data_IF_747215677299
#
_entry.id   IF_747215677299
#
_cell.length_a   1.000
_cell.length_b   1.000
_cell.length_c   1.000
_cell.angle_alpha   90.00
_cell.angle_beta   90.00
_cell.angle_gamma   90.00
#
_symmetry.space_group_name_H-M   'P 1'
#
loop_
_entity.id
_entity.type
_entity.pdbx_description
1 polymer ?
#
# COMPACT_ATOMS: atom_id res chain seq x y z
N UNK A 1 -40.92 -18.36 49.71
CA UNK A 1 -39.45 -18.68 49.31
C UNK A 1 -39.29 -19.24 47.39
N UNK A 2 -40.60 -20.47 47.80
CA UNK A 2 -40.41 -21.12 46.40
C UNK A 2 -40.84 -20.21 45.35
N UNK A 3 -42.02 -19.43 45.32
CA UNK A 3 -42.30 -18.30 44.38
C UNK A 3 -41.49 -17.19 44.22
N UNK A 4 -40.50 -16.84 44.76
CA UNK A 4 -39.38 -16.27 44.20
C UNK A 4 -38.18 -16.65 43.71
N UNK A 5 -37.61 -17.65 44.49
CA UNK A 5 -36.76 -19.04 43.46
C UNK A 5 -37.79 -19.44 41.90
N UNK A 6 -38.66 -19.52 41.90
CA UNK A 6 -39.29 -19.96 40.72
C UNK A 6 -38.92 -18.78 39.16
N UNK A 7 -39.60 -17.80 40.24
CA UNK A 7 -39.68 -16.30 39.45
C UNK A 7 -38.28 -15.93 39.02
N UNK A 8 -37.26 -16.01 39.85
CA UNK A 8 -35.78 -15.72 39.67
C UNK A 8 -35.25 -16.37 38.42
N UNK A 9 -35.78 -17.94 38.30
CA UNK A 9 -34.93 -18.95 37.31
C UNK A 9 -35.97 -18.74 35.84
N UNK A 10 -36.99 -18.20 36.22
CA UNK A 10 -37.80 -17.70 34.72
C UNK A 10 -37.44 -16.02 34.04
N UNK A 11 -36.85 -15.63 35.12
CA UNK A 11 -36.35 -14.09 34.37
C UNK A 11 -34.73 -14.65 33.83
N UNK A 12 -34.30 -15.22 34.55
CA UNK A 12 -32.76 -15.92 34.23
C UNK A 12 -33.19 -16.52 33.18
N UNK A 13 -33.88 -17.99 32.47
CA UNK A 13 -34.06 -18.57 31.46
C UNK A 13 -34.62 -17.33 30.36
N UNK A 14 -35.68 -16.13 30.40
CA UNK A 14 -36.00 -15.14 29.86
C UNK A 14 -34.92 -14.58 28.93
N UNK A 15 -33.76 -14.41 29.88
CA UNK A 15 -32.70 -13.29 29.88
C UNK A 15 -31.89 -14.40 29.02
N UNK A 16 -31.16 -15.38 29.17
CA UNK A 16 -30.82 -16.42 28.55
C UNK A 16 -30.92 -16.86 27.30
N UNK A 17 -32.42 -16.55 26.66
CA UNK A 17 -33.58 -17.13 25.69
C UNK A 17 -33.30 -15.67 24.90
N UNK A 18 -33.51 -14.56 25.64
CA UNK A 18 -33.18 -13.20 24.49
C UNK A 18 -31.62 -12.98 24.11
N UNK A 19 -30.62 -13.57 24.63
CA UNK A 19 -29.29 -13.70 24.41
C UNK A 19 -28.71 -14.55 23.08
N UNK A 20 -29.38 -15.44 22.99
CA UNK A 20 -29.46 -16.49 21.87
C UNK A 20 -30.19 -16.13 20.95
N UNK A 21 -31.41 -15.65 20.91
CA UNK A 21 -32.49 -14.81 19.84
C UNK A 21 -31.61 -13.51 19.30
N UNK A 22 -30.93 -12.73 20.31
CA UNK A 22 -30.18 -12.02 19.62
C UNK A 22 -29.01 -12.65 18.49
N UNK A 23 -28.07 -14.09 18.69
CA UNK A 23 -27.64 -14.01 18.37
C UNK A 23 -27.93 -14.97 17.05
N UNK A 24 -29.07 -15.56 17.45
CA UNK A 24 -29.42 -15.78 15.98
C UNK A 24 -30.11 -15.02 14.86
N UNK A 25 -30.81 -14.03 15.33
CA UNK A 25 -30.83 -12.98 14.47
C UNK A 25 -29.63 -12.14 13.89
N UNK A 26 -28.20 -11.95 14.60
CA UNK A 26 -26.96 -11.62 14.21
C UNK A 26 -26.33 -12.52 13.11
N UNK A 27 -26.55 -13.78 12.95
CA UNK A 27 -25.76 -14.82 12.85
C UNK A 27 -25.04 -14.57 11.36
N UNK A 28 -25.86 -13.48 10.68
CA UNK A 28 -25.17 -13.18 8.81
C UNK A 28 -24.93 -11.36 9.51
N UNK A 29 -24.42 -11.31 10.49
CA UNK A 29 -24.64 -9.82 10.89
C UNK A 29 -22.81 -9.78 10.49
N UNK A 30 -21.62 -8.70 9.60
CA UNK A 30 -20.63 -8.65 9.91
C UNK A 30 -19.97 -8.85 10.80
N UNK A 31 -18.83 -9.39 11.77
CA UNK A 31 -18.22 -9.03 12.56
C UNK A 31 -19.05 -9.06 13.91
N UNK A 32 -20.14 -9.55 13.92
CA UNK A 32 -21.04 -9.70 14.99
C UNK A 32 -20.45 -11.21 16.36
N UNK A 33 -20.46 -10.67 17.46
CA UNK A 33 -19.79 -11.13 18.70
C UNK A 33 -20.87 -11.88 19.14
N UNK A 34 -20.85 -13.12 19.48
CA UNK A 34 -21.98 -14.21 19.93
C UNK A 34 -22.11 -13.55 22.00
N UNK A 35 -22.87 -13.40 22.40
CA UNK A 35 -23.26 -13.49 24.02
C UNK A 35 -23.54 -14.47 24.38
N UNK A 36 -23.22 -14.18 26.09
CA UNK A 36 -23.66 -15.76 27.04
C UNK A 36 -23.95 -14.66 28.14
N UNK A 37 -25.45 -15.24 28.67
CA UNK A 37 -26.14 -14.68 30.04
C UNK A 37 -24.88 -15.38 31.05
N UNK A 38 -24.64 -14.84 31.94
CA UNK A 38 -24.08 -14.99 33.20
C UNK A 38 -24.54 -15.14 34.37
N UNK A 39 -24.79 -16.15 35.09
CA UNK A 39 -25.66 -16.30 36.23
C UNK A 39 -24.62 -16.62 37.37
N UNK A 40 -25.63 -15.83 38.44
CA UNK A 40 -24.94 -16.21 39.91
C UNK A 40 -26.20 -16.72 40.85
N UNK A 41 -25.51 -17.38 41.54
CA UNK A 41 -26.78 -18.16 42.40
C UNK A 41 -26.46 -16.68 43.84
N UNK A 42 -28.10 -17.00 44.19
CA UNK A 42 -28.30 -16.25 45.48
C UNK A 42 -28.44 -17.20 46.89
N UNK A 43 -27.57 -16.76 47.99
CA UNK A 43 -27.37 -17.15 49.45
C UNK A 43 -28.50 -16.15 50.38
N UNK A 44 -29.36 -16.75 51.13
CA UNK A 44 -29.54 -15.71 52.31
C UNK A 44 -27.92 -15.07 53.34
N UNK A 45 -28.10 -13.72 53.45
CA UNK A 45 -26.84 -13.06 54.42
C UNK A 45 -25.97 -14.09 55.62
N UNK A 46 -27.29 -15.22 55.72
CA UNK A 46 -26.56 -15.78 57.25
C UNK A 46 -26.79 -17.33 56.57
N UNK A 47 -26.27 -17.54 55.83
CA UNK A 47 -26.50 -19.10 54.89
C UNK A 47 -25.54 -19.87 55.90
N UNK A 48 -26.22 -21.09 56.93
CA UNK A 48 -25.51 -22.06 57.33
C UNK A 48 -25.55 -23.40 56.17
N UNK A 49 -26.62 -24.38 57.24
CA UNK A 49 -26.81 -25.19 56.06
C UNK A 49 -28.49 -24.88 55.47
N UNK A 50 -28.32 -23.86 54.69
CA UNK A 50 -29.84 -23.51 54.12
C UNK A 50 -29.61 -23.41 52.29
N UNK A 51 -31.02 -23.92 51.70
CA UNK A 51 -30.59 -23.84 50.44
C UNK A 51 -30.59 -22.65 50.00
N UNK A 52 -30.16 -22.12 48.10
CA UNK A 52 -30.28 -20.88 47.66
C UNK A 52 -31.26 -20.66 47.38
N UNK A 53 -32.17 -18.93 47.47
CA UNK A 53 -33.21 -18.45 47.16
C UNK A 53 -33.20 -18.00 45.74
N UNK A 54 -32.41 -18.64 45.10
CA UNK A 54 -32.97 -18.59 43.61
C UNK A 54 -31.28 -18.21 42.49
N UNK A 55 -31.56 -17.59 41.32
CA UNK A 55 -30.23 -17.51 40.63
C UNK A 55 -30.81 -15.67 39.88
N UNK A 56 -29.85 -15.01 39.99
CA UNK A 56 -29.72 -13.72 39.36
C UNK A 56 -28.72 -13.61 37.90
N UNK A 57 -28.93 -12.67 36.93
CA UNK A 57 -28.20 -12.51 36.03
C UNK A 57 -27.37 -11.64 36.40
N UNK A 58 -25.79 -11.77 36.44
CA UNK A 58 -24.56 -11.17 36.69
C UNK A 58 -24.24 -10.61 35.68
N UNK A 59 -24.30 -10.82 34.46
CA UNK A 59 -23.99 -9.71 33.23
C UNK A 59 -24.16 -10.83 32.01
N UNK A 60 -23.62 -10.24 31.17
CA UNK A 60 -23.62 -10.65 29.28
C UNK A 60 -22.16 -10.57 29.22
N UNK A 61 -21.82 -11.48 28.28
CA UNK A 61 -20.27 -11.69 28.21
C UNK A 61 -20.33 -11.42 26.63
N UNK A 62 -19.24 -11.04 25.68
CA UNK A 62 -19.10 -11.71 24.79
C UNK A 62 -17.79 -12.44 24.33
N UNK A 63 -18.58 -13.32 23.34
CA UNK A 63 -17.12 -14.12 22.54
C UNK A 63 -16.62 -13.19 21.62
N UNK A 64 -14.78 -12.90 22.15
CA UNK A 64 -14.00 -12.13 21.18
C UNK A 64 -13.19 -13.01 20.50
N UNK A 65 -13.64 -14.04 20.18
CA UNK A 65 -13.19 -15.23 19.21
C UNK A 65 -13.38 -14.89 18.17
N UNK A 66 -12.50 -15.05 17.00
CA UNK A 66 -12.60 -14.52 15.60
C UNK A 66 -13.97 -15.01 14.93
N UNK A 67 -14.30 -14.66 13.92
CA UNK A 67 -15.11 -15.34 13.50
C UNK A 67 -14.05 -16.19 12.22
N UNK A 68 -15.08 -16.36 11.06
CA UNK A 68 -14.62 -16.76 9.75
C UNK A 68 -14.36 -16.01 8.74
N UNK A 69 -12.66 -15.78 8.18
CA UNK A 69 -12.95 -14.78 6.92
C UNK A 69 -13.51 -15.27 5.56
N UNK A 70 -14.54 -14.51 5.46
CA UNK A 70 -15.10 -14.47 4.00
C UNK A 70 -14.38 -13.57 3.12
N UNK A 71 -14.47 -14.59 1.93
CA UNK A 71 -14.16 -13.57 0.88
C UNK A 71 -14.49 -13.20 0.12
N UNK A 72 -15.22 -11.35 -0.02
CA UNK A 72 -16.29 -10.54 -0.75
C UNK A 72 -15.54 -10.60 -2.62
N UNK A 73 -14.65 -10.30 -2.76
CA UNK A 73 -13.51 -9.98 -3.72
C UNK A 73 -14.39 -8.25 -4.21
N UNK A 74 -14.75 -7.56 -3.05
CA UNK A 74 -14.70 -5.91 -2.82
C UNK A 74 -13.32 -5.53 -2.14
N UNK A 75 -12.51 -4.46 -3.18
CA UNK A 75 -11.02 -4.52 -2.57
C UNK A 75 -10.94 -3.38 -1.70
N UNK A 76 -11.90 -2.83 -1.12
CA UNK A 76 -12.64 -1.87 0.07
C UNK A 76 -12.46 -2.83 1.41
N UNK A 77 -13.31 -3.38 1.19
CA UNK A 77 -13.43 -4.92 2.06
C UNK A 77 -11.99 -5.33 2.98
N UNK A 78 -12.08 -5.48 4.49
CA UNK A 78 -10.77 -5.79 5.24
C UNK A 78 -11.24 -6.44 6.73
N UNK A 79 -10.51 -7.58 6.72
CA UNK A 79 -10.65 -8.32 8.10
C UNK A 79 -9.30 -8.13 8.82
N UNK A 80 -9.69 -7.95 10.23
CA UNK A 80 -8.72 -8.53 10.94
C UNK A 80 -8.19 -9.61 11.13
N UNK A 81 -6.75 -10.30 11.12
CA UNK A 81 -6.36 -11.50 11.37
C UNK A 81 -5.90 -10.96 12.90
N UNK A 82 -6.49 -11.62 13.95
CA UNK A 82 -6.18 -11.56 15.21
C UNK A 82 -6.31 -10.70 16.24
N UNK A 83 -5.77 -9.70 16.88
CA UNK A 83 -6.05 -9.10 17.77
C UNK A 83 -6.31 -7.38 17.25
N UNK A 84 -7.37 -6.74 17.54
CA UNK A 84 -7.15 -5.17 17.37
C UNK A 84 -8.37 -5.05 16.50
N UNK A 85 -9.25 -3.36 16.67
CA UNK A 85 -10.45 -3.33 15.69
C UNK A 85 -9.98 -1.95 15.26
N UNK A 86 -10.81 -1.61 14.23
CA UNK A 86 -10.90 -0.72 13.03
C UNK A 86 -10.91 0.33 14.28
N UNK A 87 -10.22 1.77 13.71
CA UNK A 87 -10.49 3.00 14.76
C UNK A 87 -11.61 3.74 13.49
N UNK A 88 -12.75 3.86 14.02
CA UNK A 88 -13.84 4.83 13.48
C UNK A 88 -13.99 6.17 13.74
N UNK A 89 -14.71 7.08 13.09
CA UNK A 89 -14.82 8.51 13.94
C UNK A 89 -16.21 8.54 13.64
N UNK A 90 -17.12 8.85 14.39
CA UNK A 90 -18.19 9.26 14.37
C UNK A 90 -18.87 10.63 14.81
N UNK A 91 -19.15 11.79 14.54
CA UNK A 91 -19.63 13.33 15.03
C UNK A 91 -18.25 13.43 15.60
N UNK A 92 -17.03 13.16 15.54
CA UNK A 92 -15.91 13.62 16.15
C UNK A 92 -15.15 12.40 17.10
N UNK A 93 -16.42 11.80 17.83
CA UNK A 93 -16.00 10.47 18.57
C UNK A 93 -15.54 9.33 18.16
N UNK A 94 -14.91 8.94 18.69
CA UNK A 94 -13.54 8.18 18.25
C UNK A 94 -14.21 6.65 18.81
N UNK A 95 -14.62 5.89 18.14
CA UNK A 95 -15.05 4.61 17.89
C UNK A 95 -14.13 2.96 17.79
N UNK A 96 -14.89 2.26 17.62
CA UNK A 96 -14.34 1.04 16.92
C UNK A 96 -14.72 -0.14 16.63
N UNK A 97 -14.59 -0.59 15.87
CA UNK A 97 -15.33 -1.69 15.38
C UNK A 97 -14.49 -2.95 14.58
N UNK A 98 -14.97 -4.13 14.23
CA UNK A 98 -14.44 -5.19 13.49
C UNK A 98 -15.07 -5.54 12.29
N UNK A 99 -16.40 -4.51 12.00
CA UNK A 99 -16.93 -4.69 10.64
C UNK A 99 -15.88 -4.14 10.06
N UNK A 100 -15.41 -4.58 8.83
CA UNK A 100 -14.12 -3.66 7.44
C UNK A 100 -15.30 -3.78 6.37
N UNK A 101 -16.15 -4.12 6.31
CA UNK A 101 -17.14 -3.13 5.21
C UNK A 101 -16.94 -1.37 4.78
N UNK A 102 -15.99 -1.40 4.00
CA UNK A 102 -15.77 -0.05 3.84
C UNK A 102 -16.08 0.40 2.23
N UNK A 103 -16.49 2.06 2.81
CA UNK A 103 -16.88 2.87 1.38
C UNK A 103 -16.26 4.16 1.32
N UNK A 104 -15.69 4.60 -0.22
CA UNK A 104 -15.55 5.73 -0.27
C UNK A 104 -16.64 6.98 -0.25
N UNK A 105 -16.70 7.92 0.11
CA UNK A 105 -17.35 8.78 0.45
C UNK A 105 -17.48 10.20 -0.91
N UNK A 106 -18.48 9.90 -1.63
CA UNK A 106 -18.12 10.55 -3.22
C UNK A 106 -17.91 12.17 -3.39
N UNK A 107 -18.08 12.75 -1.62
CA UNK A 107 -18.63 13.71 -1.58
C UNK A 107 -16.54 14.46 -0.59
N UNK A 108 -16.37 13.65 -0.04
CA UNK A 108 -15.25 13.93 0.60
C UNK A 108 -14.52 12.79 0.62
N UNK A 109 -14.35 11.89 -0.95
CA UNK A 109 -13.44 10.91 -0.66
C UNK A 109 -12.68 10.00 1.07
N UNK A 110 -13.55 10.58 1.62
CA UNK A 110 -12.81 9.75 2.88
C UNK A 110 -13.48 8.40 2.63
N UNK A 111 -12.56 7.00 3.53
CA UNK A 111 -13.09 5.73 3.94
C UNK A 111 -14.31 5.85 4.63
N UNK A 112 -15.62 5.25 4.71
CA UNK A 112 -16.30 5.54 5.82
C UNK A 112 -16.78 3.64 5.73
N UNK A 113 -17.30 3.62 7.04
CA UNK A 113 -18.73 2.58 7.17
C UNK A 113 -19.88 2.74 6.51
N UNK A 114 -20.48 1.63 6.55
CA UNK A 114 -21.80 1.62 5.29
C UNK A 114 -22.74 2.65 6.46
N UNK A 115 -22.37 3.25 8.05
CA UNK A 115 -23.08 4.43 9.06
C UNK A 115 -22.62 5.53 8.79
N UNK A 116 -21.62 5.92 7.84
CA UNK A 116 -21.29 7.01 7.33
C UNK A 116 -20.03 7.02 8.67
N UNK A 117 -19.34 6.75 9.65
CA UNK A 117 -18.22 6.50 10.45
C UNK A 117 -16.95 6.68 9.43
N UNK A 118 -16.41 7.62 9.83
CA UNK A 118 -15.15 7.80 8.94
C UNK A 118 -13.92 6.75 9.38
N UNK A 119 -13.26 6.38 9.15
CA UNK A 119 -12.12 5.26 9.07
C UNK A 119 -10.75 6.05 9.30
N UNK A 120 -10.56 6.24 10.49
CA UNK A 120 -8.99 6.84 10.93
C UNK A 120 -7.87 5.85 10.44
N UNK A 121 -6.87 6.60 10.20
CA UNK A 121 -5.48 5.96 10.03
C UNK A 121 -4.45 7.31 9.94
N UNK A 122 -3.10 6.78 9.40
CA UNK A 122 -1.70 7.51 9.30
C UNK A 122 -1.94 7.80 8.06
N UNK A 123 -2.43 9.18 7.57
CA UNK A 123 -1.96 9.92 6.35
C UNK A 123 -0.82 9.58 5.43
N UNK A 124 -0.55 9.45 4.58
CA UNK A 124 1.01 9.39 3.51
C UNK A 124 0.98 10.90 3.56
N UNK A 125 2.35 11.10 4.14
CA UNK A 125 2.70 12.30 3.66
C UNK A 125 3.93 12.35 2.40
N UNK A 126 4.05 13.70 1.77
CA UNK A 126 4.09 14.13 0.73
C UNK A 126 5.98 13.59 0.40
N UNK A 127 6.51 14.02 1.77
CA UNK A 127 7.72 13.10 1.62
C UNK A 127 8.30 11.50 1.69
N UNK A 128 6.98 10.39 1.35
CA UNK A 128 6.98 9.25 1.34
C UNK A 128 7.23 8.68 2.93
N UNK A 129 7.02 9.27 3.55
CA UNK A 129 6.87 8.67 5.30
C UNK A 129 5.43 8.92 5.90
N UNK A 130 5.18 8.05 6.74
CA UNK A 130 3.98 8.07 7.19
C UNK A 130 3.75 9.12 8.31
N UNK A 131 2.49 9.87 8.66
CA UNK A 131 2.13 11.04 9.13
C UNK A 131 1.92 10.23 10.75
N UNK A 132 2.34 10.89 11.64
CA UNK A 132 2.08 10.43 13.11
C UNK A 132 0.95 10.80 13.59
N UNK A 133 0.39 11.61 12.97
CA UNK A 133 -1.34 12.15 13.78
C UNK A 133 -2.38 11.08 13.07
N UNK A 134 -3.00 10.37 13.83
CA UNK A 134 -4.22 9.93 13.94
C UNK A 134 -5.45 10.49 13.00
N UNK A 135 -6.30 10.19 11.66
CA UNK A 135 -7.20 10.99 11.14
C UNK A 135 -7.68 9.95 10.36
N UNK A 136 -8.73 11.04 9.06
CA UNK A 136 -9.67 10.34 8.59
C UNK A 136 -8.57 10.00 7.26
N UNK A 137 -8.83 9.20 6.51
CA UNK A 137 -7.63 8.97 5.44
C UNK A 137 -8.63 9.25 4.34
N UNK A 138 -7.98 10.26 3.30
CA UNK A 138 -8.79 10.78 2.18
C UNK A 138 -7.75 9.92 0.80
N UNK A 139 -9.26 9.34 0.18
CA UNK A 139 -8.79 8.92 -1.01
C UNK A 139 -8.84 10.23 -2.63
N UNK A 140 -7.58 10.27 -3.01
CA UNK A 140 -7.44 11.15 -4.56
C UNK A 140 -8.00 10.18 -5.61
N UNK A 141 -9.19 10.65 -5.59
CA UNK A 141 -10.24 10.05 -7.05
C UNK A 141 -10.06 10.72 -8.18
N UNK A 142 -9.57 11.79 -8.24
CA UNK A 142 -9.45 12.33 -9.61
C UNK A 142 -7.92 12.08 -10.29
N UNK A 143 -7.35 12.64 -11.44
CA UNK A 143 -6.56 12.29 -12.43
C UNK A 143 -5.27 12.75 -11.34
N UNK A 144 -4.13 11.73 -11.86
CA UNK A 144 -2.71 11.98 -11.43
C UNK A 144 -2.39 12.63 -12.72
N UNK A 145 -1.74 13.54 -12.55
CA UNK A 145 -0.96 14.84 -13.31
C UNK A 145 0.11 13.88 -13.81
N UNK A 146 0.35 14.16 -15.30
CA UNK A 146 2.16 13.76 -15.87
C UNK A 146 3.16 13.79 -14.82
N UNK A 147 4.36 13.21 -15.05
CA UNK A 147 5.33 13.46 -14.24
C UNK A 147 6.67 13.25 -15.49
N UNK A 148 7.28 14.16 -15.47
CA UNK A 148 8.36 14.29 -16.47
C UNK A 148 9.40 13.72 -15.90
N UNK A 149 10.27 12.70 -17.05
CA UNK A 149 11.18 11.90 -16.78
C UNK A 149 12.35 12.89 -16.10
N UNK A 150 12.65 13.00 -14.77
CA UNK A 150 13.97 13.56 -14.43
C UNK A 150 15.21 12.20 -14.45
N UNK A 151 14.89 11.27 -13.54
CA UNK A 151 15.64 10.06 -13.58
C UNK A 151 15.47 8.88 -14.22
N UNK A 152 16.66 8.24 -14.71
CA UNK A 152 16.49 6.90 -15.53
C UNK A 152 17.94 6.33 -15.07
N UNK A 153 17.30 5.13 -14.70
CA UNK A 153 18.86 4.12 -14.67
C UNK A 153 18.65 3.28 -15.43
N UNK A 154 19.89 2.61 -15.91
CA UNK A 154 20.10 1.86 -16.94
C UNK A 154 21.51 1.30 -16.94
N UNK A 155 21.54 -0.41 -16.91
CA UNK A 155 22.68 -1.03 -16.50
C UNK A 155 23.12 -1.94 -18.05
N UNK A 156 23.83 -1.51 -18.54
CA UNK A 156 24.40 -2.37 -19.62
C UNK A 156 25.44 -3.13 -19.35
N UNK A 157 25.81 -4.48 -20.57
CA UNK A 157 26.98 -5.17 -21.21
C UNK A 157 27.25 -4.77 -22.02
N UNK A 158 28.51 -3.79 -22.03
CA UNK A 158 29.56 -3.74 -23.65
C UNK A 158 30.39 -4.52 -23.78
N UNK A 159 30.20 -5.18 -25.21
CA UNK A 159 30.99 -5.95 -25.53
C UNK A 159 32.73 -5.28 -25.76
N UNK A 160 33.79 -5.94 -25.17
CA UNK A 160 34.58 -5.16 -25.31
C UNK A 160 35.85 -6.15 -26.41
N UNK A 161 34.84 -6.94 -27.05
CA UNK A 161 35.45 -7.07 -28.27
C UNK A 161 35.25 -6.71 -29.52
N UNK A 162 34.52 -5.68 -29.50
CA UNK A 162 33.94 -4.54 -30.59
C UNK A 162 34.74 -3.38 -30.85
N UNK A 163 34.78 -3.72 -32.62
CA UNK A 163 35.92 -2.63 -33.44
C UNK A 163 35.93 -1.30 -32.99
N UNK A 164 37.65 -0.77 -32.53
CA UNK A 164 37.52 0.33 -32.20
C UNK A 164 37.21 1.38 -33.33
N UNK A 165 36.29 2.27 -33.36
CA UNK A 165 35.89 3.23 -33.96
C UNK A 165 36.88 4.32 -34.35
N UNK A 166 37.66 4.69 -35.18
CA UNK A 166 38.61 5.77 -35.52
C UNK A 166 37.90 7.07 -34.70
N UNK A 167 39.06 7.71 -33.88
CA UNK A 167 38.64 8.88 -33.41
C UNK A 167 38.50 10.00 -34.34
N UNK A 168 38.46 10.25 -35.54
CA UNK A 168 38.48 10.58 -36.73
C UNK A 168 37.41 11.20 -37.37
N UNK A 169 36.40 9.77 -37.23
CA UNK A 169 34.91 9.40 -37.21
C UNK A 169 33.96 10.61 -36.62
N UNK A 170 33.11 11.23 -37.34
CA UNK A 170 32.30 11.94 -36.61
C UNK A 170 30.66 11.15 -36.28
N UNK A 171 30.50 11.15 -35.20
CA UNK A 171 29.23 10.37 -35.01
C UNK A 171 27.82 10.91 -35.84
N UNK A 172 27.54 9.80 -36.25
CA UNK A 172 25.60 10.60 -36.56
C UNK A 172 24.73 9.34 -36.33
N UNK A 173 23.76 9.19 -35.70
CA UNK A 173 22.86 8.58 -35.36
C UNK A 173 22.56 7.22 -36.47
N UNK A 174 22.05 8.11 -37.69
CA UNK A 174 21.34 7.46 -39.11
C UNK A 174 22.66 6.68 -39.70
N UNK A 175 23.68 6.25 -39.68
CA UNK A 175 24.88 5.83 -40.20
C UNK A 175 25.35 4.83 -39.40
N UNK A 176 24.95 3.45 -39.08
CA UNK A 176 25.68 2.31 -38.12
C UNK A 176 27.08 2.20 -38.37
N UNK A 177 27.94 2.82 -39.21
CA UNK A 177 29.49 2.71 -39.03
C UNK A 177 29.98 3.44 -38.07
N UNK A 178 29.06 4.23 -37.44
CA UNK A 178 29.28 5.53 -36.49
C UNK A 178 29.76 5.31 -35.25
N UNK A 179 29.15 3.91 -34.61
CA UNK A 179 28.59 3.47 -33.37
C UNK A 179 28.76 2.05 -33.62
N UNK A 180 29.34 1.44 -32.12
CA UNK A 180 29.16 -0.14 -31.97
C UNK A 180 28.11 -0.71 -31.85
N UNK A 181 27.39 0.29 -31.03
CA UNK A 181 25.96 -0.19 -30.08
C UNK A 181 25.10 0.16 -29.66
N UNK A 182 23.57 0.47 -29.64
CA UNK A 182 22.78 0.96 -29.79
C UNK A 182 21.67 0.60 -29.06
N UNK A 183 20.52 1.14 -28.08
CA UNK A 183 19.75 1.20 -27.55
C UNK A 183 18.87 2.20 -27.33
N UNK A 184 17.20 2.05 -27.05
CA UNK A 184 16.43 3.40 -26.67
C UNK A 184 15.66 3.10 -25.09
N UNK A 185 15.29 4.32 -24.54
CA UNK A 185 14.60 4.39 -23.55
C UNK A 185 13.56 5.26 -23.59
N UNK A 186 12.22 4.58 -23.19
CA UNK A 186 11.25 5.95 -23.36
C UNK A 186 11.38 6.79 -22.23
N UNK A 187 10.96 7.84 -22.64
CA UNK A 187 11.13 9.06 -21.42
C UNK A 187 9.55 10.02 -21.44
N UNK A 188 9.29 10.60 -20.54
CA UNK A 188 8.06 11.65 -20.71
C UNK A 188 8.39 13.09 -20.51
N UNK A 189 7.65 13.73 -20.94
CA UNK A 189 7.84 14.98 -21.49
C UNK A 189 7.21 16.29 -19.93
N UNK A 190 6.95 17.21 -20.09
CA UNK A 190 6.33 17.86 -19.11
C UNK A 190 4.47 17.44 -18.78
N UNK A 191 3.96 17.32 -20.47
CA UNK A 191 2.86 17.60 -20.71
C UNK A 191 2.45 15.63 -20.64
N UNK A 192 3.30 15.00 -20.37
CA UNK A 192 3.06 13.35 -20.37
C UNK A 192 3.44 12.71 -21.86
N UNK A 193 3.74 13.18 -22.58
CA UNK A 193 3.97 12.63 -23.71
C UNK A 193 4.92 11.68 -23.89
N UNK A 194 4.89 10.51 -24.43
CA UNK A 194 6.20 9.68 -24.28
C UNK A 194 6.75 9.70 -25.46
N UNK A 195 8.03 10.02 -25.25
CA UNK A 195 9.13 10.05 -26.03
C UNK A 195 10.38 9.35 -25.95
N UNK A 196 11.13 8.93 -26.68
CA UNK A 196 12.38 7.98 -27.01
C UNK A 196 13.66 9.08 -26.76
N UNK A 197 14.71 8.66 -26.08
CA UNK A 197 16.08 8.72 -26.28
C UNK A 197 16.88 7.69 -26.64
N UNK A 198 17.36 7.92 -27.66
CA UNK A 198 18.28 6.89 -28.62
C UNK A 198 19.58 6.86 -28.24
N UNK A 199 20.27 6.02 -27.58
CA UNK A 199 21.31 6.13 -26.48
C UNK A 199 22.42 4.84 -27.57
N UNK A 200 23.80 6.07 -28.09
CA UNK A 200 24.59 5.18 -29.21
C UNK A 200 26.23 5.13 -28.22
N UNK A 201 26.48 3.97 -28.03
CA UNK A 201 27.75 3.48 -28.05
C UNK A 201 28.89 3.50 -28.90
N UNK A 202 29.99 4.02 -28.46
CA UNK A 202 31.57 4.35 -29.18
C UNK A 202 32.22 4.10 -28.92
N UNK A 203 33.35 2.64 -28.92
CA UNK A 203 34.24 2.16 -28.73
C UNK A 203 35.29 3.11 -28.67
N UNK A 204 36.41 3.86 -27.82
CA UNK A 204 37.58 5.08 -28.37
C UNK A 204 38.21 3.95 -28.51
N UNK A 205 39.51 4.74 -29.04
CA UNK A 205 40.90 3.92 -29.05
C UNK A 205 41.82 4.10 -27.45
N UNK A 206 41.98 2.93 -27.23
CA UNK A 206 42.84 2.99 -26.01
C UNK A 206 44.35 4.18 -25.84
N UNK A 207 43.74 4.38 -24.37
CA UNK A 207 44.94 5.84 -24.71
C UNK A 207 45.97 5.47 -24.76
N UNK A 208 46.88 4.06 -23.62
CA UNK A 208 47.67 3.27 -24.35
C UNK A 208 47.67 2.06 -24.91
N UNK A 209 48.77 1.29 -25.31
CA UNK A 209 48.58 0.44 -25.88
C UNK A 209 48.51 -1.23 -24.52
N UNK A 210 47.39 -1.71 -24.78
CA UNK A 210 46.74 -3.01 -23.34
C UNK A 210 46.29 -1.66 -21.93
N UNK A 211 45.68 -0.79 -22.60
CA UNK A 211 45.01 0.03 -21.58
C UNK A 211 43.36 -0.72 -21.84
N UNK A 212 42.37 -0.38 -20.90
CA UNK A 212 40.97 -0.68 -21.30
C UNK A 212 40.57 0.60 -21.46
N UNK A 213 39.57 0.06 -22.92
CA UNK A 213 38.87 1.41 -23.82
C UNK A 213 37.87 1.91 -22.95
N UNK A 214 37.86 3.12 -23.22
CA UNK A 214 37.06 4.09 -23.01
C UNK A 214 35.74 4.19 -23.43
N UNK A 215 34.01 4.45 -23.25
CA UNK A 215 33.14 3.98 -24.26
C UNK A 215 32.63 5.60 -24.25
N UNK A 216 32.35 6.36 -25.46
CA UNK A 216 31.89 7.42 -25.33
C UNK A 216 30.30 7.03 -25.63
N UNK A 217 29.26 8.23 -24.59
CA UNK A 217 27.73 7.88 -24.70
C UNK A 217 27.21 8.73 -25.61
N UNK A 218 26.64 8.57 -26.96
CA UNK A 218 26.07 10.02 -27.16
C UNK A 218 24.20 9.37 -27.01
N UNK A 219 23.30 10.84 -26.80
CA UNK A 219 22.21 10.93 -26.80
C UNK A 219 21.34 11.12 -27.83
N UNK A 220 20.73 10.48 -28.27
CA UNK A 220 19.67 11.65 -29.29
C UNK A 220 18.14 11.36 -28.73
N UNK A 221 17.62 12.58 -28.86
CA UNK A 221 15.89 12.84 -28.58
C UNK A 221 15.73 12.40 -29.50
N UNK A 222 14.33 11.80 -29.07
CA UNK A 222 13.04 11.33 -30.88
C UNK A 222 11.93 11.34 -30.35
N UNK A 223 10.95 11.47 -31.38
CA UNK A 223 9.57 11.69 -31.00
C UNK A 223 8.78 10.17 -30.54
N UNK A 224 8.08 9.68 -30.19
CA UNK A 224 7.48 8.40 -30.57
C UNK A 224 8.05 7.21 -31.47
N UNK A 225 7.74 7.92 -32.60
CA UNK A 225 8.02 7.22 -33.92
C UNK A 225 9.28 7.15 -34.29
N UNK A 226 9.92 7.73 -33.14
CA UNK A 226 11.78 7.42 -33.83
C UNK A 226 12.46 8.60 -34.43
N UNK A 227 11.70 9.79 -34.68
CA UNK A 227 12.39 10.70 -35.62
C UNK A 227 13.20 11.69 -34.46
N UNK A 228 14.22 12.15 -35.17
CA UNK A 228 14.99 12.77 -33.77
C UNK A 228 14.54 14.45 -34.06
N UNK A 229 14.84 14.63 -32.59
CA UNK A 229 14.27 15.73 -31.75
C UNK A 229 15.91 16.56 -31.81
N UNK A 230 16.45 17.46 -32.31
CA UNK A 230 17.50 18.09 -32.23
C UNK A 230 18.32 17.29 -33.14
N UNK A 231 19.72 17.98 -32.49
CA UNK A 231 21.05 16.74 -32.59
C UNK A 231 21.75 16.28 -31.29
N UNK A 232 22.33 15.48 -32.07
CA UNK A 232 22.58 14.40 -30.66
C UNK A 232 23.72 14.89 -30.19
N UNK A 233 23.87 14.67 -28.68
CA UNK A 233 24.41 15.39 -27.90
C UNK A 233 25.53 14.18 -27.00
N UNK A 234 26.69 14.48 -26.61
CA UNK A 234 27.73 13.62 -26.01
C UNK A 234 27.03 13.88 -24.69
N UNK A 235 26.63 12.11 -24.52
CA UNK A 235 25.93 12.23 -22.76
C UNK A 235 27.57 12.02 -21.41
N UNK A 236 27.59 11.32 -22.05
CA UNK A 236 29.12 10.85 -21.24
C UNK A 236 30.25 10.28 -21.54
N UNK A 237 31.43 10.18 -21.35
CA UNK A 237 32.66 8.95 -20.85
C UNK A 237 32.87 7.79 -20.10
N UNK A 238 32.21 6.78 -20.59
CA UNK A 238 32.50 5.28 -19.63
C UNK A 238 33.60 5.15 -19.31
N UNK A 239 34.25 5.01 -18.36
CA UNK A 239 35.52 3.85 -18.14
C UNK A 239 35.24 3.20 -17.25
N UNK A 240 36.63 2.17 -17.21
CA UNK A 240 36.26 0.90 -17.03
C UNK A 240 37.40 0.15 -15.88
N UNK A 241 37.48 -0.60 -15.00
CA UNK A 241 38.36 -1.44 -14.18
C UNK A 241 39.16 -2.01 -15.60
N UNK A 242 40.40 -2.52 -15.16
CA UNK A 242 40.71 -4.11 -15.97
C UNK A 242 40.15 -5.28 -15.38
N UNK A 243 38.94 -4.89 -14.28
CA UNK A 243 37.99 -6.31 -14.33
C UNK A 243 36.66 -6.06 -14.96
N UNK A 244 36.60 -4.85 -15.48
CA UNK A 244 35.14 -4.54 -16.84
C UNK A 244 34.03 -3.91 -15.67
N UNK A 245 34.87 -3.66 -14.40
CA UNK A 245 33.43 -2.81 -13.51
C UNK A 245 33.95 -1.55 -14.34
N UNK A 246 32.50 -1.05 -14.25
CA UNK A 246 32.50 0.69 -14.24
C UNK A 246 33.21 1.67 -13.65
N UNK A 247 33.95 2.34 -13.60
CA UNK A 247 35.05 3.23 -12.79
C UNK A 247 34.71 4.76 -12.81
N UNK A 248 34.12 5.41 -13.74
CA UNK A 248 33.58 6.94 -13.69
C UNK A 248 32.76 6.84 -14.99
N UNK A 249 32.03 8.07 -15.01
CA UNK A 249 31.09 8.57 -16.24
C UNK A 249 29.56 7.98 -16.14
N UNK A 250 28.92 7.92 -14.88
CA UNK A 250 27.86 7.77 -14.12
C UNK A 250 27.87 8.43 -12.92
N UNK A 251 26.55 9.52 -12.46
CA UNK A 251 25.42 9.53 -13.53
C UNK A 251 26.12 10.65 -14.77
N UNK A 252 25.55 10.81 -15.73
CA UNK A 252 25.35 11.69 -16.74
C UNK A 252 23.67 12.46 -16.92
N UNK A 253 24.12 13.68 -17.50
CA UNK A 253 23.04 14.40 -17.08
C UNK A 253 22.53 15.07 -19.08
N UNK A 254 20.83 14.81 -19.47
CA UNK A 254 21.17 15.29 -20.92
C UNK A 254 20.08 16.40 -20.52
N UNK A 255 20.37 17.20 -21.17
CA UNK A 255 19.45 18.88 -21.43
C UNK A 255 18.70 18.40 -22.79
N UNK A 256 17.25 18.22 -22.51
CA UNK A 256 16.37 17.89 -23.86
C UNK A 256 15.37 19.04 -23.78
N UNK A 257 14.75 19.12 -25.07
CA UNK A 257 14.42 20.25 -25.24
C UNK A 257 12.66 19.37 -26.91
N UNK A 258 11.97 18.65 -26.41
CA UNK A 258 11.28 18.40 -27.31
C UNK A 258 10.85 19.18 -28.51
N UNK A 259 10.33 20.60 -27.98
CA UNK A 259 10.10 21.27 -29.42
C UNK A 259 8.53 21.24 -29.51
N UNK A 260 7.69 20.36 -28.71
CA UNK A 260 6.84 20.37 -29.00
C UNK A 260 5.53 20.70 -28.22
N UNK A 261 6.11 21.81 -27.46
CA UNK A 261 5.91 22.68 -26.43
C UNK A 261 5.79 22.50 -25.20
N UNK A 262 6.14 20.83 -24.85
CA UNK A 262 6.89 20.99 -23.21
C UNK A 262 7.95 21.63 -22.59
N UNK A 263 7.52 22.15 -21.50
CA UNK A 263 9.11 22.84 -20.49
C UNK A 263 10.18 21.79 -20.97
N UNK A 264 11.25 22.44 -21.60
CA UNK A 264 12.50 21.85 -21.54
C UNK A 264 12.91 20.88 -20.02
N UNK A 265 13.65 19.92 -20.05
CA UNK A 265 14.19 19.28 -18.91
C UNK A 265 15.31 18.46 -18.97
N UNK A 266 15.91 18.35 -17.89
CA UNK A 266 16.90 17.18 -17.68
C UNK A 266 17.09 16.15 -17.29
N UNK A 267 17.34 14.92 -17.93
CA UNK A 267 17.40 13.52 -17.59
C UNK A 267 18.31 13.31 -16.98
N UNK A 268 18.70 12.73 -15.53
CA UNK A 268 19.65 12.40 -15.05
C UNK A 268 19.79 10.75 -15.10
N UNK A 269 20.99 10.65 -16.28
CA UNK A 269 20.94 9.00 -16.01
C UNK A 269 21.91 8.23 -15.66
N UNK A 270 21.46 7.43 -14.61
CA UNK A 270 22.17 6.56 -13.92
C UNK A 270 22.82 5.23 -14.73
N UNK A 271 24.11 4.95 -15.32
CA UNK A 271 24.22 4.16 -15.64
C UNK A 271 25.06 3.45 -14.71
N UNK A 272 25.08 3.36 -13.45
CA UNK A 272 25.55 2.41 -12.46
C UNK A 272 25.19 1.13 -12.65
N UNK A 273 26.16 0.05 -12.48
CA UNK A 273 26.32 -1.58 -13.03
C UNK A 273 26.79 -1.57 -13.89
N UNK A 274 26.91 -0.99 -15.06
CA UNK A 274 27.18 -1.15 -16.60
C UNK A 274 28.78 -1.90 -16.50
N UNK A 275 28.56 -2.76 -17.21
CA UNK A 275 30.27 -3.81 -17.41
C UNK A 275 30.70 -3.78 -18.78
N UNK A 276 32.04 -3.64 -18.68
CA UNK A 276 32.84 -4.23 -20.10
C UNK A 276 32.93 -5.87 -19.88
N UNK A 277 32.70 -6.55 -20.95
CA UNK A 277 32.74 -8.10 -20.77
C UNK A 277 33.13 -8.52 -22.19
N UNK A 278 33.44 -9.92 -22.53
CA UNK A 278 33.21 -10.52 -23.60
C UNK A 278 32.30 -10.71 -23.85
N UNK A 279 30.83 -10.64 -23.49
CA UNK A 279 29.64 -11.21 -24.30
C UNK A 279 29.23 -10.15 -25.20
N UNK A 280 28.20 -10.60 -25.66
CA UNK A 280 27.40 -9.55 -26.16
C UNK A 280 26.73 -8.78 -25.65
N UNK A 281 26.60 -7.28 -26.52
CA UNK A 281 25.76 -6.20 -26.15
C UNK A 281 24.76 -6.55 -25.29
N UNK A 282 24.36 -5.88 -24.41
CA UNK A 282 22.76 -6.51 -23.18
C UNK A 282 22.47 -5.23 -22.40
N UNK A 283 21.33 -5.36 -21.82
CA UNK A 283 20.51 -4.23 -21.23
C UNK A 283 20.76 -5.28 -19.59
N UNK A 284 21.16 -4.78 -19.03
CA UNK A 284 21.30 -6.16 -17.16
C UNK A 284 19.93 -4.92 -16.63
N UNK A 285 19.28 -6.05 -16.34
CA UNK A 285 18.07 -6.23 -15.76
C UNK A 285 16.61 -4.95 -16.25
N UNK A 286 15.92 -4.68 -15.43
CA UNK A 286 14.70 -3.71 -15.60
C UNK A 286 15.55 -2.35 -15.84
N UNK A 287 14.99 -1.24 -16.59
CA UNK A 287 15.56 0.07 -16.74
C UNK A 287 14.66 0.85 -15.49
N UNK A 288 14.91 1.74 -15.19
CA UNK A 288 14.06 2.06 -14.04
C UNK A 288 13.85 4.03 -14.89
N UNK A 289 12.33 4.12 -14.22
CA UNK A 289 11.96 6.00 -15.16
C UNK A 289 10.63 6.13 -14.42
N UNK A 290 11.17 7.31 -13.82
CA UNK A 290 10.36 7.98 -12.83
C UNK A 290 9.46 8.94 -13.74
N UNK A 291 9.38 8.97 -14.68
CA UNK A 291 8.70 9.58 -15.49
C UNK A 291 7.44 8.92 -16.04
N UNK A 292 6.15 9.42 -16.08
CA UNK A 292 4.71 8.62 -16.33
C UNK A 292 3.96 10.04 -17.49
N UNK A 293 2.87 9.49 -18.00
CA UNK A 293 2.08 9.65 -18.30
C UNK A 293 0.74 10.22 -17.57
N UNK A 294 0.01 10.84 -17.85
CA UNK A 294 -1.46 11.31 -17.07
C UNK A 294 -2.37 9.83 -16.60
N UNK A 295 -2.94 9.69 -15.66
CA UNK A 295 -3.58 8.46 -15.30
C UNK A 295 -4.84 8.87 -14.86
N UNK A 296 -5.66 7.90 -15.15
CA UNK A 296 -7.07 8.34 -14.54
C UNK A 296 -7.53 7.17 -13.13
N UNK A 297 -8.39 7.56 -12.01
CA UNK A 297 -8.31 6.45 -11.16
C UNK A 297 -8.84 5.47 -11.77
N UNK A 298 -8.42 4.08 -11.30
CA UNK A 298 -8.85 2.71 -11.42
C UNK A 298 -9.99 2.06 -10.37
N UNK A 299 -9.16 2.53 -9.12
CA UNK A 299 -9.96 2.06 -8.10
C UNK A 299 -8.68 1.86 -6.81
N UNK A 300 -9.03 1.73 -5.78
CA UNK A 300 -8.64 1.61 -4.52
C UNK A 300 -8.32 0.24 -3.28
N UNK A 301 -7.72 -0.44 -3.28
CA UNK A 301 -7.67 -1.25 -2.17
C UNK A 301 -6.97 -1.58 -0.92
N UNK A 302 -7.14 -2.35 -0.01
CA UNK A 302 -6.34 -2.20 1.35
C UNK A 302 -5.19 -3.68 1.17
N UNK A 303 -4.43 -2.98 1.62
CA UNK A 303 -3.44 -4.57 1.34
C UNK A 303 -3.17 -5.11 3.16
N UNK A 304 -2.47 -5.99 2.99
CA UNK A 304 -2.58 -6.30 4.36
C UNK A 304 -1.58 -6.07 5.51
N UNK A 305 -0.81 -4.88 5.04
CA UNK A 305 -0.03 -4.38 5.98
C UNK A 305 -1.15 -3.16 6.45
N UNK A 306 -1.87 -3.02 5.77
CA UNK A 306 -3.11 -1.74 6.05
C UNK A 306 -2.95 -0.61 5.40
N UNK A 307 -2.05 -0.68 4.41
CA UNK A 307 -1.76 0.18 3.35
C UNK A 307 -3.18 0.41 2.33
N UNK A 308 -3.46 1.77 2.11
CA UNK A 308 -4.63 2.06 1.30
C UNK A 308 -4.00 2.92 -0.16
N UNK A 309 -4.31 1.52 -1.45
CA UNK A 309 -3.29 2.00 -1.86
C UNK A 309 -4.82 2.31 -3.74
N UNK A 310 -4.12 3.46 -4.00
CA UNK A 310 -5.08 3.56 -5.26
C UNK A 310 -4.40 3.62 -6.16
N UNK A 311 -4.88 2.56 -7.65
CA UNK A 311 -4.43 2.48 -8.41
C UNK A 311 -5.23 3.54 -9.76
N UNK A 312 -4.16 3.97 -10.66
CA UNK A 312 -4.40 4.42 -11.87
C UNK A 312 -3.99 3.50 -13.01
N UNK A 313 -4.55 4.23 -14.34
CA UNK A 313 -4.33 3.97 -15.55
C UNK A 313 -3.61 3.67 -16.39
N UNK A 314 -2.43 4.80 -15.87
CA UNK A 314 -0.91 4.73 -16.04
C UNK A 314 -0.33 3.46 -15.86
N UNK A 315 -0.88 2.84 -14.58
CA UNK A 315 0.00 1.81 -13.72
C UNK A 315 0.85 2.59 -12.57
N UNK A 316 0.41 3.68 -12.17
CA UNK A 316 0.42 4.21 -11.16
C UNK A 316 0.45 3.89 -9.84
N UNK A 317 0.91 3.30 -8.48
CA UNK A 317 0.25 3.09 -7.24
C UNK A 317 0.23 4.00 -5.91
N UNK A 318 -0.23 5.31 -5.90
CA UNK A 318 -0.50 6.07 -5.04
C UNK A 318 -1.15 5.48 -3.36
N UNK A 319 -0.35 5.56 -2.43
CA UNK A 319 -0.36 5.11 -1.12
C UNK A 319 -0.88 6.51 -0.35
N UNK A 320 -2.60 6.26 0.19
CA UNK A 320 -3.14 7.50 0.78
C UNK A 320 -2.73 7.55 2.12
N UNK A 321 -2.22 6.39 3.01
CA UNK A 321 -2.14 6.52 4.11
C UNK A 321 -2.31 4.15 4.79
N UNK A 322 -2.05 4.56 5.61
CA UNK A 322 -2.19 3.29 6.67
C UNK A 322 -3.46 3.37 7.65
N UNK A 323 -3.98 2.27 7.77
CA UNK A 323 -4.95 2.17 9.16
C UNK A 323 -4.46 1.88 10.25
N UNK A 324 -5.20 2.24 11.14
CA UNK A 324 -4.74 1.73 12.57
C UNK A 324 -5.74 1.22 12.99
N UNK A 325 -4.83 0.13 13.62
CA UNK A 325 -5.55 -0.63 14.35
C UNK A 325 -5.31 -0.42 16.28
N UNK A 326 -6.69 -0.26 16.96
CA UNK A 326 -6.40 -0.41 17.94
C UNK A 326 -7.04 -1.36 19.00
N UNK A 327 -6.15 -1.87 20.25
CA UNK A 327 -5.66 -2.70 21.29
C UNK A 327 -6.10 -2.11 21.83
N UNK A 328 -6.89 -2.78 23.02
CA UNK A 328 -7.06 -2.66 24.58
C UNK A 328 -6.38 -3.53 25.59
N UNK A 329 -6.44 -3.17 26.69
CA UNK A 329 -5.58 -3.95 27.67
C UNK A 329 -6.61 -5.05 28.43
N UNK A 330 -8.18 -4.54 28.41
CA UNK A 330 -8.89 -5.24 28.28
C UNK A 330 -10.31 -5.15 27.50
N UNK A 331 -10.14 -6.41 26.41
CA UNK A 331 -11.45 -5.82 25.26
C UNK A 331 -13.08 -5.95 25.76
N UNK A 332 -12.99 -7.14 26.79
CA UNK A 332 -14.13 -7.04 27.44
C UNK A 332 -15.16 -5.72 27.85
N UNK A 333 -14.06 -4.92 28.13
CA UNK A 333 -14.68 -3.42 29.43
C UNK A 333 -15.36 -2.88 28.21
N UNK A 334 -14.99 -3.08 26.49
CA UNK A 334 -15.61 -2.22 25.79
C UNK A 334 -17.21 -2.13 25.61
N UNK A 335 -17.55 -1.11 25.60
CA UNK A 335 -19.33 -1.04 25.47
C UNK A 335 -19.71 -1.18 24.05
N UNK A 336 -20.20 -1.83 23.82
CA UNK A 336 -21.35 -2.09 22.45
C UNK A 336 -22.31 -0.87 22.43
N UNK A 337 -22.18 -0.31 20.90
CA UNK A 337 -23.35 0.29 20.68
C UNK A 337 -23.45 -0.22 19.06
N UNK A 338 -24.82 0.08 18.87
CA UNK A 338 -25.26 0.00 17.02
C UNK A 338 -24.59 0.11 16.25
N UNK A 339 -24.81 -0.76 15.35
CA UNK A 339 -24.15 -1.25 14.35
C UNK A 339 -22.67 -1.60 14.28
N UNK A 340 -22.23 -2.46 15.32
CA UNK A 340 -21.25 -3.26 15.50
C UNK A 340 -20.31 -2.28 15.89
N UNK A 341 -20.35 -1.44 16.41
CA UNK A 341 -19.42 -0.04 16.81
C UNK A 341 -19.19 -0.77 18.55
N UNK A 342 -18.23 -0.46 19.35
CA UNK A 342 -17.94 -0.19 20.41
C UNK A 342 -17.19 1.19 21.13
N UNK A 343 -17.46 1.47 21.87
CA UNK A 343 -16.84 2.16 22.96
C UNK A 343 -15.69 1.97 23.70
N UNK A 344 -14.41 3.22 24.19
CA UNK A 344 -13.83 2.53 25.51
C UNK A 344 -14.50 2.80 26.83
N UNK A 345 -14.33 1.97 27.55
CA UNK A 345 -14.74 2.37 28.99
C UNK A 345 -13.43 2.46 30.12
N UNK A 346 -13.84 2.71 30.91
CA UNK A 346 -12.71 2.54 32.58
C UNK A 346 -12.25 1.00 32.16
N UNK A 347 -12.90 0.27 31.99
CA UNK A 347 -12.60 -1.37 32.57
C UNK A 347 -12.10 -1.89 31.12
N UNK A 348 -11.79 -0.84 29.72
CA UNK A 348 -11.41 -1.45 28.92
C UNK A 348 -9.96 -0.77 28.49
N UNK A 349 -9.52 0.43 29.48
CA UNK A 349 -8.70 1.15 29.11
C UNK A 349 -8.43 2.44 28.46
N UNK A 350 -7.60 2.55 27.96
CA UNK A 350 -7.50 3.57 26.43
C UNK A 350 -7.02 2.81 25.57
N UNK A 351 -7.21 3.24 24.28
CA UNK A 351 -6.88 2.28 22.98
C UNK A 351 -5.49 2.78 22.72
N UNK A 352 -4.79 1.82 22.43
CA UNK A 352 -3.32 1.92 21.57
C UNK A 352 -3.93 1.35 20.32
N UNK A 353 -3.30 2.60 19.30
CA UNK A 353 -3.19 2.38 17.87
C UNK A 353 -1.99 2.47 17.23
N UNK A 354 -2.18 1.07 16.51
CA UNK A 354 -0.95 0.77 15.97
C UNK A 354 -1.30 0.59 14.47
N UNK A 355 -0.06 0.27 13.26
CA UNK A 355 -0.09 0.24 12.05
C UNK A 355 -0.36 -1.84 11.88
N UNK A 356 -1.10 -2.38 11.21
CA UNK A 356 -1.43 -3.43 10.86
C UNK A 356 -0.10 -4.36 11.38
N UNK A 357 0.07 -5.50 11.88
CA UNK A 357 1.29 -6.18 12.50
C UNK A 357 2.69 -5.29 12.92
N UNK A 358 2.00 -4.46 13.56
CA UNK A 358 3.24 -3.57 14.36
C UNK A 358 2.50 -3.95 16.20
N UNK A 359 3.25 -4.02 17.34
CA UNK A 359 3.25 -3.88 18.56
C UNK A 359 2.40 -5.33 18.43
N UNK A 360 1.16 -4.72 19.29
CA UNK A 360 0.04 -6.09 19.32
C UNK A 360 -0.91 -6.03 18.34
N UNK A 361 -1.15 -5.17 17.63
CA UNK A 361 -1.94 -5.02 16.37
C UNK A 361 -2.01 -6.80 15.13
N UNK A 362 -2.80 -6.86 14.86
CA UNK A 362 -3.79 -7.93 13.88
C UNK A 362 -2.66 -7.56 12.79
N UNK A 363 -2.59 -8.55 11.91
CA UNK A 363 -2.33 -8.26 10.32
C UNK A 363 -3.95 -7.86 9.74
N UNK A 364 -4.43 -7.58 8.78
CA UNK A 364 -5.30 -7.12 7.51
C UNK A 364 -4.84 -8.52 6.28
N UNK A 365 -6.92 -8.49 5.92
CA UNK A 365 -6.92 -9.79 4.81
C UNK A 365 -7.45 -8.69 4.18
N UNK A 366 -7.47 -8.17 3.00
CA UNK A 366 -7.96 -7.28 2.03
C UNK A 366 -8.96 -8.06 1.22
N UNK A 367 -10.09 -7.47 0.69
CA UNK A 367 -10.60 -8.59 0.10
C UNK A 367 -12.03 -9.13 0.93
N UNK A 368 -12.01 -9.60 2.11
CA UNK A 368 -12.45 -10.26 2.70
C UNK A 368 -13.38 -9.28 4.17
N UNK A 369 -14.28 -10.47 4.65
CA UNK A 369 -14.83 -9.92 5.97
C UNK A 369 -14.65 -10.81 6.84
N UNK A 370 -15.04 -10.40 8.40
CA UNK A 370 -15.14 -11.49 9.47
C UNK A 370 -16.60 -11.66 9.26
N UNK A 371 -16.99 -13.10 9.27
CA UNK A 371 -18.46 -13.29 9.38
C UNK A 371 -18.66 -13.52 10.80
N UNK A 372 -19.65 -13.27 11.60
CA UNK A 372 -20.31 -13.57 12.74
C UNK A 372 -19.74 -14.80 13.68
N UNK A 373 -19.31 -14.95 15.02
CA UNK A 373 -19.25 -16.10 15.19
C UNK A 373 -20.32 -16.79 16.02
N UNK A 374 -21.26 -16.12 15.85
CA UNK A 374 -22.54 -16.48 16.45
C UNK A 374 -22.89 -18.04 15.47
N UNK A 375 -23.00 -19.11 16.12
CA UNK A 375 -23.50 -20.44 15.42
C UNK A 375 -24.62 -20.71 15.33
N UNK A 376 -25.76 -20.70 14.43
CA UNK A 376 -27.03 -21.42 13.88
C UNK A 376 -27.17 -23.07 14.73
N UNK A 377 -26.26 -23.92 15.08
CA UNK A 377 -25.91 -25.30 15.31
C UNK A 377 -25.25 -25.14 16.90
N UNK A 378 -25.56 -24.36 17.78
CA UNK A 378 -25.16 -24.53 19.12
C UNK A 378 -26.69 -25.15 20.05
#
# INVERSE_FOLDING_TARGET
MTLQTALSGLLGAQTGLNTVSNDLANASTTAFKSQTALFEDIYPANAGDVPGIGTATEGISSDLTQGDLTATGNPLDAAIQGNGYFVVSSNGTQQYTRDGAFQIDSNTGQLVTASGAKLLGYAQETNGSLGSTLGPITINTGAVPANATSNLGLALNLNSGDAVIPAATTFNASDPTTYDETTSVVTYDSLGNANRVGLYFVQNPAATAGAVPSWTVYAQPQTPTGTDVGTAQTLTTLNFTSSGALSSGSPATLNVNWGNGSAPGAINFNLTGTTLGAQDFSIAGNPTNDGYAPGSYSGTSIAADGQIQSSYSNGQVVNAGTLGLANFINPEGLVPASGNIYTASQTSGQAVVNTPGTGLAGTLSGGNLEASNASTSA
#
